data_IF_769944266935
#
_entry.id   IF_769944266935
#
_cell.length_a   1.000
_cell.length_b   1.000
_cell.length_c   1.000
_cell.angle_alpha   90.00
_cell.angle_beta   90.00
_cell.angle_gamma   90.00
#
_symmetry.space_group_name_H-M   'P 1'
#
loop_
_entity.id
_entity.type
_entity.pdbx_description
1 polymer ?
#
# COMPACT_ATOMS: atom_id res chain seq x y z
N UNK A 1 -29.76 7.96 21.56
CA UNK A 1 -29.82 8.72 20.09
C UNK A 1 -28.69 7.86 19.02
N UNK A 2 -28.31 6.58 17.83
CA UNK A 2 -27.77 5.65 17.60
C UNK A 2 -27.57 6.59 16.33
N UNK A 3 -26.34 7.39 16.12
CA UNK A 3 -25.30 7.22 14.84
C UNK A 3 -25.95 7.18 13.76
N UNK A 4 -27.50 6.77 13.01
CA UNK A 4 -27.42 6.39 11.67
C UNK A 4 -25.66 6.84 10.48
N UNK A 5 -25.10 5.98 10.77
CA UNK A 5 -23.96 6.01 9.58
C UNK A 5 -24.19 5.77 8.47
N UNK A 6 -24.84 6.77 7.92
CA UNK A 6 -24.96 6.91 5.97
C UNK A 6 -23.98 6.23 5.57
N UNK A 7 -23.95 4.99 5.34
CA UNK A 7 -23.47 3.92 4.63
C UNK A 7 -23.04 5.40 3.33
N UNK A 8 -22.13 5.63 2.66
CA UNK A 8 -21.20 6.28 1.61
C UNK A 8 -21.96 5.08 0.48
N UNK A 9 -22.22 5.92 -0.53
CA UNK A 9 -22.21 5.33 -1.90
C UNK A 9 -21.18 4.58 -2.52
N UNK A 10 -21.01 3.24 -2.70
CA UNK A 10 -19.49 2.39 -3.39
C UNK A 10 -19.49 3.16 -4.27
N UNK A 11 -19.85 3.60 -5.49
CA UNK A 11 -19.80 5.12 -6.41
C UNK A 11 -18.72 5.64 -6.30
N UNK A 12 -19.37 6.37 -5.38
CA UNK A 12 -19.29 7.94 -5.09
C UNK A 12 -17.73 7.49 -4.31
N UNK A 13 -17.55 6.20 -3.60
CA UNK A 13 -16.03 5.80 -3.15
C UNK A 13 -15.23 5.27 -3.99
N UNK A 14 -15.32 4.56 -5.18
CA UNK A 14 -15.00 4.59 -5.78
C UNK A 14 -13.92 5.33 -6.66
N UNK A 15 -14.87 6.82 -7.06
CA UNK A 15 -14.62 7.61 -7.56
C UNK A 15 -13.46 8.62 -7.09
N UNK A 16 -13.82 8.58 -6.01
CA UNK A 16 -13.19 9.80 -5.09
C UNK A 16 -11.61 8.95 -5.05
N UNK A 17 -11.50 7.82 -4.34
CA UNK A 17 -10.66 6.73 -4.15
C UNK A 17 -9.63 6.92 -5.76
N UNK A 18 -10.21 6.48 -7.09
CA UNK A 18 -9.24 7.01 -8.51
C UNK A 18 -8.72 8.38 -8.29
N UNK A 19 -9.70 9.50 -7.76
CA UNK A 19 -9.10 10.32 -7.91
C UNK A 19 -8.30 10.96 -7.15
N UNK A 20 -8.06 10.62 -5.79
CA UNK A 20 -7.09 10.41 -5.08
C UNK A 20 -5.93 9.82 -5.33
N UNK A 21 -5.77 8.57 -5.89
CA UNK A 21 -4.82 7.74 -6.09
C UNK A 21 -3.42 9.18 -7.38
N UNK A 22 -4.84 8.95 -8.33
CA UNK A 22 -4.16 10.16 -9.82
C UNK A 22 -3.30 10.91 -9.31
N UNK A 23 -4.30 11.61 -8.44
CA UNK A 23 -3.37 13.25 -7.90
C UNK A 23 -2.14 13.00 -7.15
N UNK A 24 -2.09 11.51 -6.17
CA UNK A 24 -1.41 10.93 -5.47
C UNK A 24 0.15 10.55 -6.18
N UNK A 25 -0.13 10.34 -7.77
CA UNK A 25 0.84 9.52 -8.45
C UNK A 25 0.36 9.29 -9.44
N UNK A 26 -1.00 9.45 -9.97
CA UNK A 26 -1.37 8.76 -11.48
C UNK A 26 -0.59 7.24 -11.70
N UNK A 27 0.05 7.35 -13.06
CA UNK A 27 -0.26 6.00 -13.41
C UNK A 27 1.31 5.63 -12.84
N UNK A 28 2.17 6.65 -12.04
CA UNK A 28 3.40 6.25 -11.21
C UNK A 28 3.35 6.13 -9.89
N UNK A 29 1.81 5.79 -9.43
CA UNK A 29 1.48 5.07 -8.63
C UNK A 29 1.87 3.82 -8.24
N UNK A 30 2.55 3.16 -7.32
CA UNK A 30 3.12 1.59 -6.63
C UNK A 30 1.88 1.70 -5.02
N UNK A 31 1.06 1.14 -5.27
CA UNK A 31 0.25 0.65 -4.27
C UNK A 31 1.04 -0.54 -3.19
N UNK A 32 0.97 -0.32 -2.36
CA UNK A 32 1.82 -1.25 -1.38
C UNK A 32 0.42 -2.12 -0.62
N UNK A 33 0.57 -3.23 -0.52
CA UNK A 33 -0.35 -4.01 0.45
C UNK A 33 0.45 -4.97 1.42
N UNK A 34 -0.14 -5.07 2.55
CA UNK A 34 0.18 -6.33 3.49
C UNK A 34 0.81 -7.67 2.80
N UNK A 35 0.79 -7.71 1.55
CA UNK A 35 0.70 -8.87 1.03
C UNK A 35 0.68 -8.46 -0.58
N UNK A 36 1.29 -8.83 -1.58
CA UNK A 36 1.04 -8.14 -3.31
C UNK A 36 -0.49 -8.30 -3.82
N UNK A 37 -1.15 -9.43 -2.90
CA UNK A 37 -2.59 -9.85 -4.01
C UNK A 37 -3.61 -9.81 -3.13
N UNK A 38 -3.43 -9.50 -1.75
CA UNK A 38 -4.84 -9.96 -1.86
C UNK A 38 -6.10 -8.84 -0.99
N UNK A 39 -5.42 -7.33 -1.01
CA UNK A 39 -6.08 -6.08 -0.61
C UNK A 39 -6.18 -5.87 -2.17
N UNK A 40 -4.85 -5.69 -2.92
CA UNK A 40 -5.51 -5.36 -4.50
C UNK A 40 -6.13 -5.86 -5.21
N UNK A 41 -6.32 -7.22 -5.36
CA UNK A 41 -7.36 -8.02 -6.05
C UNK A 41 -8.90 -8.46 -5.57
N UNK A 42 -9.21 -7.42 -4.15
CA UNK A 42 -10.27 -7.15 -3.77
C UNK A 42 -10.76 -5.95 -4.31
N UNK A 43 -9.94 -4.77 -4.34
CA UNK A 43 -10.21 -3.44 -4.72
C UNK A 43 -10.42 -3.67 -6.27
N UNK A 44 -9.19 -4.12 -7.21
CA UNK A 44 -9.99 -4.30 -8.55
C UNK A 44 -11.00 -4.81 -8.80
N UNK A 45 -11.67 -6.60 -8.25
CA UNK A 45 -12.66 -6.70 -8.68
C UNK A 45 -14.11 -5.72 -7.74
N UNK A 46 -13.84 -4.73 -6.79
CA UNK A 46 -14.69 -4.17 -6.42
C UNK A 46 -14.89 -3.11 -7.68
N UNK A 47 -13.49 -2.00 -8.29
CA UNK A 47 -14.08 -1.30 -9.00
C UNK A 47 -14.35 -1.98 -10.26
N UNK A 48 -14.90 -3.41 -10.76
CA UNK A 48 -15.11 -3.41 -11.70
C UNK A 48 -16.46 -3.76 -11.94
N UNK A 49 -17.03 -3.63 -10.39
CA UNK A 49 -18.61 -3.89 -10.24
C UNK A 49 -19.42 -2.85 -9.90
N UNK A 50 -18.94 -1.46 -9.34
CA UNK A 50 -19.30 -0.13 -8.67
C UNK A 50 -18.88 1.32 -10.10
N UNK A 51 -16.98 0.52 -10.54
CA UNK A 51 -17.04 1.79 -11.41
C UNK A 51 -16.11 1.53 -12.63
N UNK A 52 -16.67 0.61 -12.97
CA UNK A 52 -15.85 -0.07 -14.52
C UNK A 52 -15.38 0.86 -15.40
N UNK A 53 -14.30 0.89 -15.56
CA UNK A 53 -13.58 1.88 -16.62
C UNK A 53 -12.50 1.28 -17.46
N UNK A 54 -12.60 1.18 -18.97
CA UNK A 54 -12.13 0.48 -19.88
C UNK A 54 -11.09 1.31 -20.52
N UNK A 55 -9.84 0.59 -21.45
CA UNK A 55 -9.46 1.35 -22.11
C UNK A 55 -9.94 0.82 -23.56
N UNK A 56 -9.10 1.33 -24.71
CA UNK A 56 -9.42 1.27 -26.42
C UNK A 56 -9.54 -0.50 -26.49
N UNK A 57 -9.31 -1.27 -25.79
CA UNK A 57 -9.25 -2.27 -26.06
C UNK A 57 -10.14 -3.24 -25.00
N UNK A 58 -10.90 -2.66 -24.14
CA UNK A 58 -11.90 -3.14 -23.45
C UNK A 58 -11.25 -3.97 -22.17
N UNK A 59 -9.91 -3.34 -22.34
CA UNK A 59 -9.49 -3.84 -20.64
C UNK A 59 -9.47 -2.75 -19.43
N UNK A 60 -9.61 -3.37 -18.70
CA UNK A 60 -9.94 -2.91 -16.75
C UNK A 60 -8.81 -1.50 -16.63
N UNK A 61 -9.14 -0.25 -16.47
CA UNK A 61 -8.81 0.78 -16.11
C UNK A 61 -8.32 0.71 -14.59
N UNK A 62 -7.27 0.14 -13.92
CA UNK A 62 -7.01 0.06 -12.41
C UNK A 62 -6.32 1.68 -12.24
N UNK A 63 -6.02 2.29 -11.03
CA UNK A 63 -5.20 3.58 -10.98
C UNK A 63 -4.07 3.29 -10.70
N UNK A 64 -3.23 1.87 -10.98
CA UNK A 64 -1.97 1.62 -10.80
C UNK A 64 -1.65 0.39 -12.28
N UNK A 65 -0.30 0.11 -11.93
CA UNK A 65 -0.32 -1.00 -13.33
C UNK A 65 -0.02 -2.31 -12.53
N UNK A 66 -0.55 -3.40 -13.34
CA UNK A 66 -0.35 -4.77 -12.73
C UNK A 66 1.11 -5.38 -11.91
N UNK A 67 1.92 -4.65 -12.90
CA UNK A 67 3.16 -5.00 -12.64
C UNK A 67 3.80 -3.84 -11.19
N UNK A 68 2.95 -2.97 -11.04
CA UNK A 68 3.83 -1.92 -10.26
C UNK A 68 3.15 -2.28 -8.89
N UNK A 69 2.95 -3.51 -7.82
CA UNK A 69 2.42 -3.40 -6.98
C UNK A 69 3.77 -4.33 -5.81
N UNK A 70 3.46 -3.29 -4.86
CA UNK A 70 4.56 -4.02 -3.54
C UNK A 70 3.92 -4.61 -2.23
N UNK A 71 5.04 -5.32 -1.95
CA UNK A 71 4.70 -6.40 -1.04
C UNK A 71 5.11 -5.67 0.32
N UNK A 72 4.43 -5.68 1.35
CA UNK A 72 5.41 -4.86 2.57
C UNK A 72 5.94 -6.30 3.13
N UNK A 73 5.30 -7.35 3.08
CA UNK A 73 6.13 -8.55 4.36
C UNK A 73 7.07 -8.56 3.49
N UNK A 74 7.38 -8.75 1.90
CA UNK A 74 8.33 -9.23 1.68
C UNK A 74 9.65 -7.64 1.77
N UNK A 75 9.33 -6.42 2.31
CA UNK A 75 10.36 -5.67 2.18
C UNK A 75 10.45 -5.80 4.44
N UNK A 76 10.01 -5.74 5.23
CA UNK A 76 9.75 -6.74 6.32
C UNK A 76 10.46 -7.62 6.42
N UNK A 77 10.67 -9.17 5.52
CA UNK A 77 11.54 -9.91 5.91
C UNK A 77 12.87 -9.70 5.40
N UNK A 78 13.20 -8.83 4.44
CA UNK A 78 14.33 -8.01 4.06
C UNK A 78 15.20 -7.53 5.22
N UNK A 79 14.42 -6.32 6.01
CA UNK A 79 14.69 -5.50 6.44
C UNK A 79 15.08 -6.26 7.84
N UNK A 80 14.42 -7.30 8.53
CA UNK A 80 14.88 -8.12 9.74
C UNK A 80 14.22 -6.80 11.03
N UNK A 81 13.40 -6.14 10.71
CA UNK A 81 12.85 -5.70 12.04
C UNK A 81 11.83 -7.12 12.75
N UNK A 82 11.81 -6.29 13.72
CA UNK A 82 10.37 -6.93 14.61
C UNK A 82 9.32 -5.88 14.26
N UNK A 83 8.39 -6.06 13.63
CA UNK A 83 6.82 -5.24 13.61
C UNK A 83 6.24 -5.40 14.97
N UNK A 84 6.35 -5.95 15.99
CA UNK A 84 5.73 -6.49 17.20
C UNK A 84 6.53 -5.15 17.86
N UNK A 85 7.90 -4.65 17.65
CA UNK A 85 8.23 -3.77 18.68
C UNK A 85 7.32 -2.03 17.97
N UNK A 86 6.52 -2.17 16.93
CA UNK A 86 5.60 -0.88 16.43
C UNK A 86 4.67 -1.01 16.70
N UNK A 87 3.98 0.09 17.85
CA UNK A 87 2.88 0.44 18.60
C UNK A 87 1.78 0.55 17.31
N UNK A 88 0.57 -0.06 17.48
CA UNK A 88 -0.46 0.03 16.77
C UNK A 88 -1.03 1.14 17.25
N UNK A 89 -1.77 2.23 16.16
CA UNK A 89 -2.64 3.18 17.01
C UNK A 89 -4.04 3.35 16.09
N UNK A 90 -4.70 3.56 16.73
CA UNK A 90 -6.31 3.48 16.47
C UNK A 90 -7.25 2.11 16.92
N UNK A 91 -8.44 2.35 15.83
CA UNK A 91 -8.95 0.60 16.39
C UNK A 91 -8.65 -0.40 15.06
N UNK A 92 -8.54 -1.21 15.74
CA UNK A 92 -8.25 -2.49 15.15
C UNK A 92 -9.42 -2.96 13.77
N UNK A 93 -9.16 -3.53 13.16
CA UNK A 93 -10.19 -3.73 11.81
C UNK A 93 -10.78 -2.85 11.29
N UNK A 94 -9.92 -1.52 11.44
CA UNK A 94 -9.87 0.29 10.80
C UNK A 94 -9.00 0.05 9.69
N UNK A 95 -9.68 -0.29 8.54
CA UNK A 95 -8.88 0.02 7.04
C UNK A 95 -7.61 1.30 6.77
N UNK A 96 -8.21 2.70 7.66
CA UNK A 96 -7.63 3.54 7.77
C UNK A 96 -6.74 3.38 8.91
N UNK A 97 -6.86 2.86 9.92
CA UNK A 97 -5.73 2.80 10.97
C UNK A 97 -4.90 1.48 10.53
N UNK A 98 -5.32 0.64 9.90
CA UNK A 98 -4.08 -0.55 9.94
C UNK A 98 -2.92 0.43 8.48
N UNK A 99 -4.10 1.04 7.52
CA UNK A 99 -2.94 1.60 6.64
C UNK A 99 -1.77 2.15 7.31
N UNK A 100 -1.74 2.97 8.10
CA UNK A 100 -1.24 4.16 8.86
C UNK A 100 -0.26 2.85 9.39
N UNK A 101 -0.49 2.29 9.99
CA UNK A 101 0.27 1.58 10.85
C UNK A 101 1.03 1.08 9.77
N UNK A 102 0.54 -0.10 8.79
CA UNK A 102 1.68 -0.49 7.66
C UNK A 102 2.77 0.75 7.11
N UNK A 103 2.09 1.85 6.75
CA UNK A 103 3.37 3.06 6.53
C UNK A 103 4.14 3.46 7.67
N UNK A 104 3.92 3.36 8.89
CA UNK A 104 5.44 3.23 9.79
C UNK A 104 5.65 2.14 9.55
N UNK A 105 5.43 0.72 9.56
CA UNK A 105 6.19 -0.26 9.22
C UNK A 105 7.11 -0.40 7.93
N UNK A 106 6.85 0.16 6.95
CA UNK A 106 7.18 0.47 6.14
C UNK A 106 8.93 1.20 6.21
N UNK A 107 8.33 2.13 7.04
CA UNK A 107 9.23 3.15 7.26
C UNK A 107 10.45 2.90 8.46
N UNK A 108 10.10 2.17 8.79
CA UNK A 108 11.01 1.44 9.78
C UNK A 108 11.83 0.19 9.41
N UNK A 109 11.44 -0.40 8.30
CA UNK A 109 11.96 -1.23 7.36
C UNK A 109 12.80 -1.14 6.57
N UNK A 110 12.77 0.44 5.90
CA UNK A 110 13.31 0.71 5.08
C UNK A 110 14.36 1.80 5.58
N UNK A 111 14.71 2.36 7.03
CA UNK A 111 15.47 2.52 7.01
C UNK A 111 16.64 1.34 8.29
N UNK A 112 16.33 0.24 8.47
CA UNK A 112 17.03 -0.67 8.62
C UNK A 112 18.15 -1.58 7.53
N UNK A 113 16.85 -1.43 6.72
CA UNK A 113 17.98 -2.33 4.94
C UNK A 113 18.93 -0.69 4.66
N UNK A 114 18.47 0.30 5.13
CA UNK A 114 19.23 1.51 4.73
C UNK A 114 20.58 1.33 5.68
N UNK A 115 20.05 1.21 6.85
CA UNK A 115 21.24 1.15 7.61
C UNK A 115 22.24 -0.07 7.62
N UNK A 116 21.70 -1.53 7.42
CA UNK A 116 22.46 -2.22 7.02
C UNK A 116 23.72 -2.35 6.01
N UNK A 117 23.04 -1.51 4.91
CA UNK A 117 23.78 -0.87 3.60
C UNK A 117 25.08 -0.66 3.81
N UNK A 118 24.66 0.80 4.62
CA UNK A 118 25.97 1.63 5.27
C UNK A 118 26.92 1.10 5.77
N UNK A 119 26.42 -0.10 6.82
CA UNK A 119 27.48 -0.46 7.62
C UNK A 119 28.59 -1.47 6.80
N UNK A 120 27.60 -2.53 5.36
CA UNK A 120 28.38 -3.29 4.87
C UNK A 120 28.91 -2.62 4.12
N UNK A 121 29.10 -1.17 3.41
CA UNK A 121 29.64 -0.70 2.71
C UNK A 121 30.76 0.00 3.43
N UNK A 122 31.05 0.15 4.64
CA UNK A 122 32.35 0.80 5.50
C UNK A 122 33.01 -0.21 5.99
N UNK A 123 32.13 -1.54 5.72
CA UNK A 123 33.39 -2.59 6.22
C UNK A 123 34.50 -3.00 5.32
N UNK A 124 33.91 -2.67 3.72
CA UNK A 124 34.69 -3.08 3.09
C UNK A 124 36.07 -3.01 2.59
N UNK A 125 37.35 -3.87 2.63
CA UNK A 125 38.47 -3.38 2.59
C UNK A 125 38.86 -2.46 1.82
N UNK A 126 39.66 -1.23 2.41
CA UNK A 126 40.24 -0.03 1.21
C UNK A 126 41.36 -1.25 0.32
N UNK A 127 41.12 -0.82 -1.17
CA UNK A 127 41.95 -1.40 -1.68
C UNK A 127 43.25 -0.73 -1.64
N UNK A 128 44.23 -1.45 -1.54
CA UNK A 128 45.54 -1.17 -1.08
C UNK A 128 45.94 -1.12 -2.82
#
# INVERSE_FOLDING_TARGET
>A
MRHLTVRACPIEVATELRAFIHNAGGCHCIPWGNGSVFDIVILEGWFDRVNPLKDANDEDIYPWKFWNIADLRTLVRLSGIDVRSIPFTGDKHNALADALHQVKIAHAASINLMSDRLQREEMKPREC
#
